data_IF_328713764785
#
_entry.id   IF_328713764785
#
_cell.length_a   1.000
_cell.length_b   1.000
_cell.length_c   1.000
_cell.angle_alpha   90.00
_cell.angle_beta   90.00
_cell.angle_gamma   90.00
#
_symmetry.space_group_name_H-M   'P 1'
#
loop_
_entity.id
_entity.type
_entity.pdbx_description
1 polymer ?
#
# COMPACT_ATOMS: atom_id res chain seq x y z
N UNK A 1 -5.48 -7.57 2.49
CA UNK A 1 -5.63 -6.44 1.54
C UNK A 1 -4.95 -5.76 0.85
N UNK A 2 -5.64 -4.91 -0.04
CA UNK A 2 -4.86 -4.60 -1.36
C UNK A 2 -4.51 -3.11 -1.09
N UNK A 3 -3.40 -2.07 -1.41
CA UNK A 3 -3.09 -1.04 -1.91
C UNK A 3 -3.33 -0.53 -3.20
N UNK A 4 -4.04 0.55 -2.99
CA UNK A 4 -3.92 1.23 -4.35
C UNK A 4 -3.78 2.60 -4.89
N UNK A 5 -3.48 2.77 -6.09
CA UNK A 5 -3.42 4.35 -6.63
C UNK A 5 -4.58 4.55 -6.71
N UNK A 6 -5.39 5.56 -6.80
CA UNK A 6 -6.79 5.61 -7.48
C UNK A 6 -6.78 6.59 -8.12
N UNK A 7 -5.26 7.28 -8.31
CA UNK A 7 -5.33 8.36 -9.74
C UNK A 7 -4.46 7.49 -10.67
N UNK A 8 -3.91 6.67 -11.16
CA UNK A 8 -3.03 6.04 -12.06
C UNK A 8 -3.26 4.65 -11.89
N UNK A 9 -3.21 4.07 -13.23
CA UNK A 9 -3.14 2.82 -13.94
C UNK A 9 -1.41 2.17 -13.51
N UNK A 10 -1.33 0.90 -12.48
CA UNK A 10 -0.49 0.13 -12.28
C UNK A 10 1.03 0.68 -12.75
N UNK A 11 1.14 0.79 -13.85
CA UNK A 11 2.54 1.34 -14.72
C UNK A 11 2.65 2.59 -13.91
N UNK A 12 1.96 3.62 -14.41
CA UNK A 12 2.32 4.75 -13.62
C UNK A 12 2.31 5.07 -12.43
N UNK A 13 1.49 4.24 -11.58
CA UNK A 13 1.36 4.13 -10.51
C UNK A 13 2.90 3.82 -9.68
N UNK A 14 3.65 2.58 -10.22
CA UNK A 14 5.25 2.21 -10.11
C UNK A 14 6.12 2.99 -10.21
N UNK A 15 6.15 3.19 -11.81
CA UNK A 15 6.78 5.20 -11.78
C UNK A 15 7.18 6.07 -10.85
N UNK A 16 5.44 6.78 -10.60
CA UNK A 16 5.05 7.53 -9.72
C UNK A 16 5.64 7.35 -8.20
N UNK A 17 6.06 6.13 -7.56
CA UNK A 17 6.44 5.45 -6.55
C UNK A 17 7.95 5.84 -6.52
N UNK A 18 8.36 4.94 -7.23
CA UNK A 18 10.09 4.61 -7.69
C UNK A 18 10.55 5.92 -7.94
N UNK A 19 10.17 6.45 -8.76
CA UNK A 19 10.70 7.71 -9.74
C UNK A 19 11.31 7.81 -11.17
N UNK A 20 11.12 6.30 -11.51
CA UNK A 20 11.53 5.40 -12.55
C UNK A 20 11.21 4.40 -13.09
N UNK A 21 11.36 3.91 -14.54
CA UNK A 21 10.56 2.53 -15.04
C UNK A 21 11.37 1.49 -13.95
N UNK A 22 11.05 0.59 -13.12
CA UNK A 22 11.47 -0.70 -12.55
C UNK A 22 12.24 -1.18 -13.54
N UNK A 23 13.07 -1.49 -13.00
CA UNK A 23 14.34 -2.13 -13.78
C UNK A 23 14.33 -3.43 -12.70
N UNK A 24 13.85 -4.68 -13.15
CA UNK A 24 14.20 -6.21 -12.57
C UNK A 24 15.85 -6.41 -13.08
N UNK A 25 16.39 -7.38 -11.95
CA UNK A 25 17.46 -7.44 -11.79
C UNK A 25 17.57 -8.90 -12.47
N UNK A 26 18.11 -9.21 -13.56
CA UNK A 26 17.92 -10.94 -14.42
C UNK A 26 19.22 -11.06 -14.06
N UNK A 27 19.52 -11.80 -13.54
CA UNK A 27 21.27 -12.54 -13.36
C UNK A 27 21.06 -13.81 -14.43
N UNK A 28 22.82 -13.83 -14.88
CA UNK A 28 22.81 -14.90 -15.99
C UNK A 28 23.38 -16.32 -15.54
N UNK A 29 23.47 -17.37 -16.10
CA UNK A 29 23.88 -18.58 -15.52
C UNK A 29 25.33 -18.17 -14.85
N UNK A 30 26.00 -17.38 -15.58
CA UNK A 30 27.20 -17.04 -15.52
C UNK A 30 27.76 -16.46 -14.16
N UNK A 31 26.59 -15.52 -13.82
CA UNK A 31 26.86 -14.91 -12.69
C UNK A 31 26.47 -15.63 -11.16
N UNK A 32 25.67 -16.77 -11.61
CA UNK A 32 25.32 -18.09 -10.93
C UNK A 32 26.48 -19.11 -10.38
N UNK A 33 27.02 -18.87 -11.12
CA UNK A 33 28.43 -19.81 -11.46
C UNK A 33 29.70 -19.30 -10.97
N UNK A 34 29.73 -18.06 -11.02
CA UNK A 34 30.72 -17.19 -10.96
C UNK A 34 30.76 -17.36 -9.02
N UNK A 35 29.09 -16.80 -8.78
CA UNK A 35 28.73 -17.03 -7.20
C UNK A 35 28.90 -18.07 -6.46
N UNK A 36 29.19 -19.17 -7.00
CA UNK A 36 29.16 -20.28 -6.62
C UNK A 36 28.02 -21.25 -5.94
N UNK A 37 26.66 -20.56 -7.10
CA UNK A 37 25.14 -21.20 -6.31
C UNK A 37 25.00 -22.54 -6.37
N UNK A 38 24.56 -23.06 -6.23
CA UNK A 38 23.99 -24.38 -6.35
C UNK A 38 23.14 -24.91 -7.68
N UNK A 39 23.49 -25.97 -8.42
CA UNK A 39 23.47 -26.68 -9.61
C UNK A 39 21.51 -26.02 -10.22
N UNK A 40 21.19 -25.95 -8.83
CA UNK A 40 19.10 -25.92 -9.27
C UNK A 40 19.04 -24.37 -9.87
N UNK A 41 20.21 -23.84 -9.61
CA UNK A 41 19.64 -21.68 -9.40
C UNK A 41 20.50 -21.17 -10.80
N UNK A 42 21.94 -22.50 -11.01
CA UNK A 42 22.53 -22.26 -12.39
C UNK A 42 22.03 -22.42 -13.45
N UNK A 43 20.88 -23.67 -13.41
CA UNK A 43 20.59 -24.84 -14.32
C UNK A 43 18.77 -23.58 -14.63
N UNK A 44 18.61 -23.15 -14.18
CA UNK A 44 17.50 -22.89 -13.82
C UNK A 44 17.44 -21.51 -12.79
N UNK A 45 17.92 -20.29 -13.77
CA UNK A 45 17.85 -18.90 -12.89
C UNK A 45 17.04 -18.56 -12.90
N UNK A 46 16.52 -18.14 -11.26
CA UNK A 46 15.03 -17.07 -11.32
C UNK A 46 15.04 -15.95 -12.51
N UNK A 47 13.75 -16.16 -13.26
CA UNK A 47 13.70 -14.42 -14.09
C UNK A 47 12.43 -13.95 -13.29
N UNK A 48 12.56 -12.60 -13.07
CA UNK A 48 11.70 -11.61 -12.47
C UNK A 48 11.78 -10.52 -13.10
N UNK A 49 11.44 -10.45 -13.72
CA UNK A 49 11.32 -9.37 -15.09
C UNK A 49 9.74 -8.22 -14.68
N UNK A 50 9.82 -7.34 -15.50
CA UNK A 50 8.52 -6.14 -15.45
C UNK A 50 7.29 -6.96 -15.53
N UNK A 51 6.87 -7.83 -16.29
CA UNK A 51 5.69 -8.60 -16.42
C UNK A 51 5.27 -8.97 -15.13
N UNK A 52 6.01 -9.65 -14.16
CA UNK A 52 6.23 -10.16 -12.99
C UNK A 52 5.81 -8.91 -11.93
N UNK A 53 6.39 -7.87 -11.85
CA UNK A 53 5.79 -6.99 -11.52
C UNK A 53 4.91 -6.02 -11.00
N UNK A 54 4.24 -6.05 -12.80
CA UNK A 54 3.38 -5.28 -13.12
C UNK A 54 2.03 -6.53 -12.51
N UNK A 55 2.45 -7.68 -12.20
CA UNK A 55 1.38 -8.71 -11.64
C UNK A 55 0.46 -8.40 -10.19
N UNK A 56 1.47 -7.24 -9.25
CA UNK A 56 1.08 -6.48 -8.46
C UNK A 56 0.09 -4.98 -9.00
N UNK A 57 -0.92 -5.08 -9.10
CA UNK A 57 -1.75 -4.20 -9.39
C UNK A 57 -1.96 -3.12 -8.44
N UNK A 58 -1.57 -2.22 -7.76
CA UNK A 58 -1.50 -1.21 -7.08
C UNK A 58 -2.34 0.10 -8.32
N UNK A 59 -2.32 0.23 -8.97
CA UNK A 59 -3.24 1.48 -9.75
C UNK A 59 -4.68 1.26 -9.91
N UNK A 60 -5.67 2.16 -10.57
CA UNK A 60 -6.90 2.28 -10.18
C UNK A 60 -8.00 1.53 -11.23
N UNK A 61 -7.45 0.37 -11.94
CA UNK A 61 -7.96 -0.82 -12.74
C UNK A 61 -9.25 -1.47 -12.29
N UNK A 62 -10.21 -1.81 -12.83
CA UNK A 62 -11.06 -2.47 -11.92
C UNK A 62 -10.63 -3.78 -11.55
N UNK A 63 -11.21 -4.39 -10.39
CA UNK A 63 -11.03 -5.38 -9.84
C UNK A 63 -12.23 -6.21 -9.03
N UNK A 64 -13.19 -6.49 -9.47
CA UNK A 64 -14.54 -7.11 -9.45
C UNK A 64 -13.60 -7.98 -8.20
N UNK A 65 -13.09 -8.88 -7.79
CA UNK A 65 -12.66 -9.64 -6.50
C UNK A 65 -13.03 -8.98 -5.47
N UNK A 66 -12.45 -7.55 -5.27
CA UNK A 66 -12.87 -6.62 -4.12
C UNK A 66 -14.14 -5.98 -4.11
N UNK A 67 -14.80 -6.03 -4.93
CA UNK A 67 -16.04 -5.68 -4.65
C UNK A 67 -17.05 -7.11 -4.58
N UNK A 68 -16.84 -7.61 -4.78
CA UNK A 68 -18.24 -8.71 -4.88
C UNK A 68 -17.99 -9.75 -3.61
N UNK A 69 -16.68 -9.67 -3.06
CA UNK A 69 -16.51 -10.44 -1.64
C UNK A 69 -17.26 -9.49 -0.89
N UNK A 70 -17.73 -9.76 0.30
CA UNK A 70 -18.59 -9.21 1.44
C UNK A 70 -18.16 -9.81 2.79
N UNK A 71 -18.19 -8.69 4.05
CA UNK A 71 -17.90 -8.08 3.98
C UNK A 71 -16.72 -6.81 3.48
N UNK A 72 -16.90 -5.86 2.84
CA UNK A 72 -15.61 -5.28 2.16
C UNK A 72 -15.43 -3.86 2.83
N UNK A 73 -14.26 -3.34 2.52
CA UNK A 73 -13.95 -2.32 3.14
C UNK A 73 -13.03 -1.10 2.00
N UNK A 74 -13.28 -0.08 1.99
CA UNK A 74 -12.83 1.18 1.29
C UNK A 74 -12.03 2.20 2.69
N UNK A 75 -10.53 1.77 2.68
CA UNK A 75 -9.71 2.73 3.59
C UNK A 75 -8.93 3.85 2.83
N UNK A 76 -9.17 5.52 3.08
CA UNK A 76 -8.20 6.19 3.07
C UNK A 76 -6.89 5.72 4.65
N UNK A 77 -5.63 5.74 3.35
CA UNK A 77 -4.67 5.99 4.04
C UNK A 77 -3.68 6.81 4.10
N UNK A 78 -3.13 8.09 4.97
CA UNK A 78 -3.20 9.19 5.04
C UNK A 78 -1.96 9.99 5.90
N UNK A 79 -1.20 10.87 5.87
CA UNK A 79 0.23 11.08 6.44
C UNK A 79 0.47 12.35 6.27
N UNK A 80 0.29 12.88 7.67
CA UNK A 80 0.64 14.37 8.28
C UNK A 80 -0.58 15.42 7.30
N UNK A 81 -0.34 16.15 6.66
CA UNK A 81 -0.66 17.26 6.09
C UNK A 81 -1.48 16.33 5.06
N UNK A 82 -1.45 15.26 4.01
CA UNK A 82 -2.13 15.11 3.39
C UNK A 82 -3.65 14.55 3.88
N UNK A 83 -3.60 14.88 5.25
CA UNK A 83 -5.20 14.51 5.46
C UNK A 83 -5.94 15.71 5.44
N UNK A 84 -5.56 16.94 4.87
CA UNK A 84 -6.09 17.42 3.84
C UNK A 84 -7.05 17.25 2.70
N UNK A 85 -6.52 15.90 2.33
CA UNK A 85 -7.35 15.34 1.18
C UNK A 85 -8.59 14.82 1.40
N UNK A 86 -8.92 14.67 2.40
CA UNK A 86 -10.06 14.18 3.11
C UNK A 86 -11.41 15.22 3.66
N UNK A 87 -10.80 15.87 3.21
CA UNK A 87 -11.15 17.43 3.94
C UNK A 87 -12.70 17.65 2.92
N UNK A 88 -13.80 17.86 3.34
CA UNK A 88 -15.48 18.04 2.90
C UNK A 88 -15.24 19.01 1.54
N UNK A 89 -15.67 18.57 0.49
CA UNK A 89 -15.55 19.85 -0.75
C UNK A 89 -13.94 19.70 -1.03
N UNK A 90 -13.20 18.99 -0.65
CA UNK A 90 -11.32 18.88 -1.16
C UNK A 90 -11.58 19.31 -2.50
N UNK A 91 -10.82 19.91 -3.69
CA UNK A 91 -11.00 20.09 -4.90
C UNK A 91 -9.86 19.18 -5.45
N UNK A 92 -9.26 18.59 -4.93
CA UNK A 92 -8.09 17.64 -4.97
C UNK A 92 -8.72 16.07 -5.81
N UNK A 93 -8.20 16.32 -7.06
CA UNK A 93 -8.48 15.16 -8.19
C UNK A 93 -8.03 13.54 -7.12
N UNK A 94 -7.05 13.70 -6.28
CA UNK A 94 -7.33 12.48 -5.18
C UNK A 94 -8.19 12.11 -4.68
N UNK A 95 -8.73 13.17 -4.20
CA UNK A 95 -10.22 13.29 -3.30
C UNK A 95 -11.69 12.44 -4.04
N UNK A 96 -11.34 13.00 -5.01
CA UNK A 96 -12.40 12.67 -6.05
C UNK A 96 -12.60 11.39 -7.00
N UNK A 97 -11.16 10.86 -7.35
CA UNK A 97 -10.81 9.40 -7.44
C UNK A 97 -11.22 8.75 -6.55
N UNK A 98 -10.66 8.74 -5.26
CA UNK A 98 -10.56 7.88 -3.95
C UNK A 98 -12.15 7.78 -3.93
N UNK A 99 -12.80 9.13 -4.01
CA UNK A 99 -14.56 8.72 -3.79
C UNK A 99 -14.99 7.90 -5.03
N UNK A 100 -15.06 8.21 -5.82
CA UNK A 100 -15.37 7.45 -6.99
C UNK A 100 -14.88 5.80 -7.21
N UNK A 101 -13.78 5.14 -6.64
CA UNK A 101 -13.10 4.05 -6.02
C UNK A 101 -13.49 3.80 -5.09
N UNK A 102 -14.04 4.08 -4.19
CA UNK A 102 -15.29 3.50 -2.92
C UNK A 102 -16.49 3.22 -2.75
N UNK A 103 -16.89 3.85 -4.06
CA UNK A 103 -18.17 3.81 -4.31
C UNK A 103 -18.58 2.28 -3.98
N UNK A 104 -18.20 1.21 -4.57
CA UNK A 104 -18.69 0.25 -4.86
C UNK A 104 -18.45 -0.49 -3.50
N UNK A 105 -17.76 -0.08 -2.52
CA UNK A 105 -17.60 -0.47 -1.21
C UNK A 105 -18.89 -0.74 -0.05
N UNK A 106 -18.75 -1.52 1.27
CA UNK A 106 -20.59 -1.19 1.71
C UNK A 106 -19.71 -0.51 2.48
N UNK A 107 -18.61 -0.36 3.10
CA UNK A 107 -18.00 0.42 4.26
C UNK A 107 -16.85 1.47 3.84
N UNK A 108 -16.68 2.76 4.53
CA UNK A 108 -15.31 3.45 4.11
C UNK A 108 -14.84 4.22 5.31
N UNK A 109 -13.64 4.25 5.33
CA UNK A 109 -12.88 4.16 6.83
C UNK A 109 -11.78 5.40 6.04
N UNK A 110 -11.20 6.12 7.33
CA UNK A 110 -9.94 6.74 7.15
C UNK A 110 -8.82 6.49 8.19
N UNK A 111 -7.71 6.01 7.90
CA UNK A 111 -7.03 5.72 8.72
C UNK A 111 -5.59 7.00 8.62
N UNK A 112 -5.94 8.01 9.55
CA UNK A 112 -4.80 9.42 9.56
C UNK A 112 -3.58 9.01 10.34
N UNK A 113 -2.61 9.41 10.35
CA UNK A 113 -1.26 9.24 11.49
C UNK A 113 -0.71 11.10 11.20
N UNK A 114 -0.91 11.40 12.13
CA UNK A 114 -0.24 12.80 12.26
C UNK A 114 -0.76 13.49 12.96
N UNK A 115 -0.98 14.82 13.17
CA UNK A 115 -1.83 15.79 14.01
C UNK A 115 -3.49 16.57 13.44
N UNK A 116 -3.34 16.49 11.96
CA UNK A 116 -4.46 17.02 11.12
C UNK A 116 -5.56 15.98 11.05
N UNK A 117 -6.27 16.46 11.32
CA UNK A 117 -7.76 15.48 11.73
C UNK A 117 -8.39 16.30 10.39
N UNK A 118 -9.06 15.47 9.16
CA UNK A 118 -10.20 16.04 8.31
C UNK A 118 -10.87 16.70 8.33
N UNK A 119 -11.63 17.47 7.46
CA UNK A 119 -12.43 18.71 8.12
C UNK A 119 -13.55 18.14 7.39
N UNK A 120 -15.20 17.99 7.86
CA UNK A 120 -16.22 17.03 7.80
C UNK A 120 -16.35 15.92 7.56
N UNK A 121 -15.11 15.13 7.81
CA UNK A 121 -15.35 13.96 7.28
C UNK A 121 -16.29 13.04 7.91
N UNK A 122 -17.16 12.40 7.24
CA UNK A 122 -18.46 11.80 7.48
C UNK A 122 -18.44 10.13 8.02
N UNK A 123 -17.39 9.53 7.63
CA UNK A 123 -17.06 8.34 7.55
C UNK A 123 -16.17 7.79 8.75
N UNK A 124 -16.50 6.27 9.17
CA UNK A 124 -15.17 6.34 10.30
C UNK A 124 -13.77 6.63 10.13
N UNK A 125 -12.95 7.45 11.14
CA UNK A 125 -11.91 7.74 11.62
C UNK A 125 -11.01 7.00 12.20
N UNK A 126 -9.95 6.50 11.95
CA UNK A 126 -8.88 6.25 12.84
C UNK A 126 -7.84 7.32 13.03
N UNK A 127 -7.42 7.88 13.76
CA UNK A 127 -6.94 9.24 13.70
C UNK A 127 -5.07 8.49 14.93
N UNK A 128 -4.34 8.55 14.50
CA UNK A 128 -3.13 8.33 15.38
C UNK A 128 -2.34 9.93 15.44
N UNK A 129 -2.52 10.42 16.40
CA UNK A 129 -2.21 11.85 16.93
C UNK A 129 -0.79 11.85 17.04
N UNK A 130 0.55 11.91 16.34
CA UNK A 130 1.55 11.98 16.35
C UNK A 130 1.86 13.31 15.66
N UNK A 131 2.80 13.96 16.20
CA UNK A 131 4.17 14.86 15.86
C UNK A 131 5.42 13.83 14.67
N UNK A 132 5.11 14.15 13.05
CA UNK A 132 6.12 13.37 12.67
C UNK A 132 7.01 14.54 12.24
N UNK A 133 8.30 14.47 12.63
CA UNK A 133 9.19 15.61 12.24
C UNK A 133 9.69 15.93 10.73
N UNK A 134 9.44 16.57 9.89
CA UNK A 134 10.03 16.68 8.44
C UNK A 134 11.36 16.49 8.15
N UNK A 135 11.94 15.64 7.43
CA UNK A 135 12.99 15.06 6.96
C UNK A 135 12.90 15.00 5.28
N UNK A 136 14.17 14.79 4.87
CA UNK A 136 14.41 14.49 3.67
C UNK A 136 13.56 13.03 3.34
N UNK A 137 13.24 12.93 2.36
CA UNK A 137 12.79 11.53 1.45
C UNK A 137 11.14 10.89 2.25
N UNK A 138 10.47 11.88 3.58
CA UNK A 138 9.81 11.53 4.59
C UNK A 138 9.63 10.79 5.17
N UNK A 139 11.26 10.13 5.83
CA UNK A 139 11.66 8.89 6.34
C UNK A 139 10.64 8.36 7.62
N UNK A 140 10.45 9.79 8.65
CA UNK A 140 9.25 9.53 9.56
C UNK A 140 8.32 9.15 9.25
N UNK A 141 7.67 9.67 8.10
CA UNK A 141 6.38 9.58 7.82
C UNK A 141 5.90 7.88 7.31
N UNK A 142 7.12 7.48 6.39
CA UNK A 142 7.26 5.87 6.32
C UNK A 142 7.37 5.01 7.63
N UNK A 143 7.74 5.58 8.29
CA UNK A 143 8.15 4.55 9.50
C UNK A 143 7.18 4.75 10.41
N UNK A 144 6.54 5.67 10.46
CA UNK A 144 5.28 5.99 11.38
C UNK A 144 4.53 4.86 10.84
N UNK A 145 3.47 5.58 9.54
CA UNK A 145 3.14 4.27 8.83
C UNK A 145 3.20 3.15 9.07
N UNK A 146 4.33 2.44 8.66
CA UNK A 146 4.78 1.60 8.58
C UNK A 146 4.63 1.08 10.11
N UNK A 147 5.10 1.26 11.34
CA UNK A 147 4.67 0.62 12.41
C UNK A 147 3.09 0.68 12.52
N UNK A 148 2.10 1.68 12.69
CA UNK A 148 1.05 1.48 12.76
C UNK A 148 -0.04 0.42 11.87
N UNK A 149 0.93 0.08 10.29
CA UNK A 149 0.16 -0.84 9.96
C UNK A 149 0.52 -2.42 9.99
N UNK A 150 1.61 -1.86 10.64
CA UNK A 150 2.40 -3.61 11.20
C UNK A 150 1.39 -3.58 12.54
N UNK A 151 1.42 -3.09 13.56
CA UNK A 151 0.46 -3.05 14.75
C UNK A 151 -1.02 -3.60 14.05
N UNK A 152 -1.91 -2.74 13.43
CA UNK A 152 -3.21 -3.51 12.71
C UNK A 152 -3.20 -5.16 11.86
N UNK A 153 -2.02 -5.24 11.39
CA UNK A 153 -1.96 -6.45 11.20
C UNK A 153 -1.59 -7.55 11.78
N UNK A 154 -0.97 -7.12 12.88
CA UNK A 154 -0.37 -8.23 14.14
C UNK A 154 -2.24 -8.49 15.06
N UNK A 155 -2.64 -7.32 15.29
CA UNK A 155 -3.70 -7.16 16.03
C UNK A 155 -5.00 -7.74 15.22
N UNK A 156 -4.90 -7.85 13.82
CA UNK A 156 -6.18 -8.64 13.49
C UNK A 156 -5.64 -10.05 12.99
N UNK A 157 -3.99 -10.28 13.25
CA UNK A 157 -4.02 -11.71 13.27
C UNK A 157 -4.46 -12.73 14.10
N UNK A 158 -4.04 -11.78 15.85
CA UNK A 158 -4.52 -12.17 17.14
C UNK A 158 -5.68 -12.23 17.34
N UNK A 159 -6.86 -10.98 17.02
CA UNK A 159 -7.63 -11.32 16.82
C UNK A 159 -8.92 -12.81 16.40
N UNK A 160 -7.84 -13.17 14.52
CA UNK A 160 -8.43 -14.37 13.87
C UNK A 160 -8.07 -15.81 14.85
N UNK A 161 -7.10 -15.73 15.82
CA UNK A 161 -6.65 -16.52 16.68
C UNK A 161 -5.73 -17.37 15.62
N UNK A 162 -5.02 -16.63 14.78
CA UNK A 162 -3.72 -16.81 14.21
C UNK A 162 -2.36 -16.75 14.36
N UNK A 163 -2.17 -16.19 15.73
CA UNK A 163 -0.75 -16.00 16.99
C UNK A 163 -0.53 -17.14 17.76
N UNK A 164 0.46 -17.43 17.49
CA UNK A 164 0.76 -18.48 18.53
C UNK A 164 2.08 -17.72 19.38
N UNK A 165 2.29 -17.18 20.18
CA UNK A 165 3.07 -16.07 20.66
C UNK A 165 3.68 -15.53 20.21
N UNK A 166 5.10 -15.57 19.31
CA UNK A 166 5.58 -14.68 18.27
C UNK A 166 5.58 -14.66 16.82
N UNK A 167 4.51 -16.16 16.51
CA UNK A 167 4.77 -16.58 15.28
C UNK A 167 3.23 -16.65 15.11
N UNK A 168 2.98 -16.13 13.34
CA UNK A 168 1.98 -16.62 12.43
C UNK A 168 2.02 -17.99 12.41
N UNK A 169 0.30 -18.86 12.90
CA UNK A 169 -0.01 -19.84 13.00
C UNK A 169 -0.56 -20.41 11.34
#
# INVERSE_FOLDING_TARGET
>A
AFVKDPLRPTTEAWLHLIGHTPNCLEWSADTYTQLKAPDKLIKNPPQIGLKDLHTYLIGNEPDASRTEVKPNLAMAVLVGNKAALLDQGSPAAWSRAFAAAAAPFEARSALVVGRRVPLGWQAELVHVDVEVPTTPLQLFDHLALKLVLNNVSSATMGKMGRLDSNWMA
#
